data_IF_866706165220
#
_entry.id   IF_866706165220
#
_cell.length_a   1.000
_cell.length_b   1.000
_cell.length_c   1.000
_cell.angle_alpha   90.00
_cell.angle_beta   90.00
_cell.angle_gamma   90.00
#
_symmetry.space_group_name_H-M   'P 1'
#
loop_
_entity.id
_entity.type
_entity.pdbx_description
1 polymer ?
#
# COMPACT_ATOMS: atom_id res chain seq x y z
N UNK A 1 -15.58 26.70 12.69
CA UNK A 1 -14.35 25.33 12.27
C UNK A 1 -12.53 25.45 12.89
N UNK A 2 -12.50 24.49 13.26
CA UNK A 2 -11.22 24.30 14.07
C UNK A 2 -10.88 23.38 12.30
N UNK A 3 -9.37 23.98 12.13
CA UNK A 3 -8.62 23.42 10.79
C UNK A 3 -7.89 22.80 11.49
N UNK A 4 -8.58 21.15 12.07
CA UNK A 4 -8.02 19.63 12.47
C UNK A 4 -7.18 19.62 11.34
N UNK A 5 -6.02 19.66 10.97
CA UNK A 5 -4.65 19.10 9.88
C UNK A 5 -5.34 18.02 9.54
N UNK A 6 -5.51 17.33 8.63
CA UNK A 6 -5.08 15.61 8.77
C UNK A 6 -3.96 14.91 8.66
N UNK A 7 -3.76 14.30 9.57
CA UNK A 7 -2.23 13.58 9.98
C UNK A 7 -2.23 12.56 9.50
N UNK A 8 -1.65 12.23 8.33
CA UNK A 8 -1.30 11.11 7.18
C UNK A 8 0.29 10.33 8.12
N UNK A 9 0.08 9.17 8.01
CA UNK A 9 1.07 8.23 8.55
C UNK A 9 1.87 8.29 7.59
N UNK A 10 3.63 7.98 7.84
CA UNK A 10 4.56 8.47 6.77
C UNK A 10 5.17 6.92 6.56
N UNK A 11 6.10 6.24 5.59
CA UNK A 11 7.01 5.36 5.53
C UNK A 11 8.51 5.68 6.29
N UNK A 12 8.67 5.06 7.49
CA UNK A 12 9.70 4.92 8.24
C UNK A 12 10.74 4.28 7.66
N UNK A 13 11.86 4.21 8.48
CA UNK A 13 12.85 3.71 8.34
C UNK A 13 12.97 2.11 8.57
N UNK A 14 11.97 1.88 9.49
CA UNK A 14 11.64 0.36 9.32
C UNK A 14 11.04 -0.12 8.68
N UNK A 15 10.96 -1.43 8.27
CA UNK A 15 9.46 -1.83 7.38
C UNK A 15 8.26 -2.00 8.52
N UNK A 16 7.05 -2.04 8.06
CA UNK A 16 5.82 -1.84 8.63
C UNK A 16 4.98 -3.01 8.12
N UNK A 17 4.59 -3.91 9.12
CA UNK A 17 3.48 -5.08 9.05
C UNK A 17 2.52 -4.53 10.04
N UNK A 18 1.36 -4.48 9.01
CA UNK A 18 -0.12 -4.11 9.28
C UNK A 18 -1.10 -5.59 9.51
N UNK A 19 -1.41 -6.12 10.80
CA UNK A 19 -2.02 -6.85 11.07
C UNK A 19 -3.57 -6.83 11.43
N UNK A 20 -4.34 -7.05 10.70
CA UNK A 20 -5.68 -6.54 10.50
C UNK A 20 -6.90 -7.29 11.08
N UNK A 21 -7.22 -7.36 11.85
CA UNK A 21 -8.46 -8.26 12.51
C UNK A 21 -10.06 -7.82 12.26
N UNK A 22 -10.70 -9.16 11.38
CA UNK A 22 -11.51 -8.92 12.31
C UNK A 22 -12.15 -9.47 13.92
N UNK A 23 -13.03 -8.48 13.68
CA UNK A 23 -13.47 -8.81 15.81
C UNK A 23 -14.20 -10.34 16.10
N UNK A 24 -15.87 -10.35 15.71
CA UNK A 24 -16.45 -11.22 15.99
C UNK A 24 -16.00 -12.46 15.31
N UNK A 25 -15.64 -13.67 16.26
CA UNK A 25 -15.54 -15.21 15.84
C UNK A 25 -14.17 -14.86 15.49
N UNK A 26 -13.30 -13.95 15.63
CA UNK A 26 -11.65 -13.68 15.18
C UNK A 26 -10.96 -13.56 16.63
N UNK A 27 -11.26 -12.40 17.21
CA UNK A 27 -10.75 -12.11 18.65
C UNK A 27 -11.59 -12.31 19.54
N UNK A 28 -12.88 -12.48 19.52
CA UNK A 28 -14.03 -12.92 20.81
C UNK A 28 -14.37 -14.28 19.92
N UNK A 29 -15.38 -14.97 20.57
CA UNK A 29 -15.48 -16.51 20.18
C UNK A 29 -17.09 -16.35 19.75
N UNK A 30 -18.04 -15.23 19.98
CA UNK A 30 -19.05 -14.98 19.98
C UNK A 30 -19.52 -13.36 19.07
N UNK A 31 -20.57 -13.08 18.46
CA UNK A 31 -21.26 -11.91 18.12
C UNK A 31 -21.09 -11.07 19.42
N UNK A 32 -20.50 -9.83 19.29
CA UNK A 32 -20.15 -9.05 20.90
C UNK A 32 -21.66 -8.40 21.60
N UNK A 33 -22.83 -8.50 20.63
CA UNK A 33 -24.46 -8.22 20.97
C UNK A 33 -24.87 -9.45 21.27
N UNK A 34 -24.28 -10.51 21.04
CA UNK A 34 -24.89 -11.82 22.14
C UNK A 34 -24.66 -11.91 23.58
N UNK A 35 -23.21 -11.13 24.01
CA UNK A 35 -22.64 -11.33 25.33
C UNK A 35 -23.15 -10.90 26.30
N UNK A 36 -24.25 -10.77 26.34
CA UNK A 36 -25.21 -9.93 27.26
C UNK A 36 -25.94 -8.96 26.76
N UNK A 37 -25.67 -7.90 26.12
CA UNK A 37 -26.78 -6.75 25.24
C UNK A 37 -28.07 -7.36 25.15
N UNK A 38 -28.44 -8.63 24.17
CA UNK A 38 -29.26 -9.15 23.15
C UNK A 38 -30.05 -9.75 24.75
N UNK A 39 -30.12 -10.47 25.21
CA UNK A 39 -30.54 -11.41 26.90
C UNK A 39 -31.09 -9.91 27.67
N UNK A 40 -30.24 -8.57 27.98
CA UNK A 40 -30.87 -7.53 28.53
C UNK A 40 -32.39 -7.08 27.81
N UNK A 41 -32.26 -7.12 26.47
CA UNK A 41 -32.85 -6.07 26.04
C UNK A 41 -34.42 -7.14 25.37
N UNK A 42 -34.20 -8.49 24.95
CA UNK A 42 -34.93 -9.50 25.06
C UNK A 42 -35.30 -11.04 25.65
N UNK A 43 -36.25 -10.58 26.87
CA UNK A 43 -36.26 -11.30 27.88
C UNK A 43 -37.12 -12.61 27.75
N UNK A 44 -37.90 -13.27 26.99
CA UNK A 44 -39.14 -13.53 26.70
C UNK A 44 -38.63 -15.14 25.61
N UNK A 45 -37.81 -15.78 25.62
CA UNK A 45 -37.68 -16.92 24.81
C UNK A 45 -36.34 -18.27 25.22
N UNK A 46 -36.66 -19.41 24.92
CA UNK A 46 -35.60 -20.05 25.24
C UNK A 46 -34.38 -19.92 24.03
N UNK A 47 -34.67 -19.34 23.34
CA UNK A 47 -33.82 -18.73 22.05
C UNK A 47 -33.71 -17.36 21.50
N UNK A 48 -33.34 -16.23 22.57
CA UNK A 48 -33.16 -15.07 22.66
C UNK A 48 -32.38 -14.51 21.57
N UNK A 49 -31.23 -15.00 21.54
CA UNK A 49 -30.18 -14.55 20.35
C UNK A 49 -30.88 -14.71 18.67
N UNK A 50 -30.64 -15.81 18.73
CA UNK A 50 -31.65 -16.33 17.51
C UNK A 50 -32.94 -15.79 17.17
N UNK A 51 -33.92 -14.98 18.15
CA UNK A 51 -34.94 -14.21 17.32
C UNK A 51 -34.31 -13.11 16.96
N UNK A 52 -33.74 -12.44 18.20
CA UNK A 52 -33.14 -11.34 17.64
C UNK A 52 -32.29 -10.87 16.45
N UNK A 53 -31.63 -11.38 16.08
CA UNK A 53 -31.28 -11.46 14.34
C UNK A 53 -32.12 -12.33 13.49
N UNK A 54 -33.49 -13.33 13.84
CA UNK A 54 -34.34 -13.72 12.45
C UNK A 54 -35.18 -11.93 12.91
N UNK A 55 -35.54 -11.48 13.68
CA UNK A 55 -36.54 -10.06 13.57
C UNK A 55 -35.38 -8.99 12.70
N UNK A 56 -34.05 -8.62 13.24
CA UNK A 56 -33.31 -7.90 12.53
C UNK A 56 -32.92 -7.77 10.88
N UNK A 57 -32.46 -9.39 10.56
CA UNK A 57 -32.31 -10.20 8.78
C UNK A 57 -33.65 -10.01 8.08
N UNK A 58 -34.74 -10.32 8.87
CA UNK A 58 -35.95 -10.16 8.58
C UNK A 58 -36.74 -9.02 8.42
N UNK A 59 -35.93 -7.58 8.57
CA UNK A 59 -36.26 -6.09 8.83
C UNK A 59 -35.49 -6.15 7.30
N UNK A 60 -34.14 -6.44 7.39
CA UNK A 60 -33.26 -5.86 6.37
C UNK A 60 -33.39 -6.29 5.02
N UNK A 61 -34.20 -7.80 4.83
CA UNK A 61 -34.99 -8.18 3.44
C UNK A 61 -36.04 -7.83 3.40
N UNK A 62 -37.13 -7.38 4.25
CA UNK A 62 -38.33 -6.32 3.88
C UNK A 62 -38.36 -4.89 3.39
N UNK A 63 -37.21 -4.65 3.66
CA UNK A 63 -36.90 -3.15 3.27
C UNK A 63 -35.84 -2.29 2.89
N UNK A 64 -35.06 -3.19 2.32
CA UNK A 64 -33.99 -3.23 1.34
C UNK A 64 -33.26 -2.59 1.93
N UNK A 65 -32.53 -2.84 3.89
CA UNK A 65 -31.73 -2.60 4.67
C UNK A 65 -30.38 -3.10 4.79
N UNK A 66 -29.35 -2.50 4.38
CA UNK A 66 -28.10 -2.93 4.65
C UNK A 66 -28.08 -3.65 6.66
N UNK A 67 -27.71 -5.16 6.29
CA UNK A 67 -27.78 -5.87 7.67
C UNK A 67 -27.21 -5.29 9.13
N UNK A 68 -26.24 -4.51 8.69
CA UNK A 68 -25.59 -3.99 9.54
C UNK A 68 -26.62 -2.82 10.50
N UNK A 69 -27.18 -2.03 9.30
CA UNK A 69 -28.27 -0.95 9.69
C UNK A 69 -29.50 -1.37 10.20
N UNK A 70 -29.82 -2.80 9.84
CA UNK A 70 -31.09 -3.15 10.21
C UNK A 70 -30.40 -4.05 11.72
N UNK A 71 -29.44 -3.93 12.32
CA UNK A 71 -29.35 -4.71 14.09
C UNK A 71 -29.25 -3.21 14.25
N UNK A 72 -28.18 -2.58 13.98
CA UNK A 72 -28.31 -1.38 14.89
C UNK A 72 -29.41 -0.39 14.92
N UNK A 73 -29.98 -0.61 14.13
CA UNK A 73 -31.87 -0.02 14.04
C UNK A 73 -32.50 -0.64 15.46
N UNK A 74 -32.54 -2.72 15.42
CA UNK A 74 -32.82 -3.00 16.04
C UNK A 74 -32.74 -3.33 17.56
N UNK A 75 -31.61 -2.79 17.68
CA UNK A 75 -30.51 -2.85 19.17
C UNK A 75 -31.54 -1.46 19.91
N UNK A 76 -31.08 -0.53 19.31
CA UNK A 76 -31.57 0.76 19.50
C UNK A 76 -33.44 0.60 19.91
N UNK A 77 -33.71 0.36 19.19
CA UNK A 77 -35.37 -0.20 19.19
C UNK A 77 -35.74 -0.61 20.74
N UNK A 78 -35.09 -1.97 20.42
CA UNK A 78 -35.65 -2.93 21.72
C UNK A 78 -35.07 -2.17 23.21
N UNK A 79 -33.45 -1.09 23.22
CA UNK A 79 -33.61 -0.81 24.42
C UNK A 79 -34.57 0.24 25.35
N UNK A 80 -35.20 1.02 24.28
CA UNK A 80 -36.25 1.96 24.47
C UNK A 80 -37.30 1.69 25.57
N UNK A 81 -37.20 2.00 26.82
CA UNK A 81 -37.86 1.95 28.00
C UNK A 81 -37.45 0.67 28.44
N UNK A 82 -35.90 0.12 28.38
CA UNK A 82 -35.60 -1.07 29.52
C UNK A 82 -34.08 0.55 30.03
N UNK A 83 -32.97 0.90 29.15
CA UNK A 83 -31.86 2.17 29.85
C UNK A 83 -31.67 2.51 28.33
N UNK A 84 -31.19 3.92 28.84
CA UNK A 84 -30.46 4.38 28.05
C UNK A 84 -29.48 3.96 26.79
N UNK A 85 -30.06 4.25 25.76
CA UNK A 85 -29.26 3.66 24.52
C UNK A 85 -27.97 4.71 24.39
N UNK A 86 -26.62 4.94 25.52
CA UNK A 86 -25.75 5.78 25.22
C UNK A 86 -24.06 5.03 24.63
N UNK A 87 -23.29 5.88 24.35
CA UNK A 87 -22.31 5.47 24.62
C UNK A 87 -21.70 4.70 25.09
N UNK A 88 -21.34 5.31 26.54
CA UNK A 88 -21.10 4.62 28.14
C UNK A 88 -21.60 3.58 28.02
N UNK A 89 -22.76 2.93 28.05
CA UNK A 89 -23.81 2.00 28.24
C UNK A 89 -23.46 0.69 27.03
N UNK A 90 -23.11 1.21 25.70
CA UNK A 90 -22.31 0.13 24.98
C UNK A 90 -20.96 -0.10 25.02
N UNK A 91 -19.96 0.67 25.64
CA UNK A 91 -18.96 0.63 25.89
C UNK A 91 -19.16 -0.75 27.03
N UNK A 92 -19.43 -0.51 28.24
CA UNK A 92 -19.98 -1.21 29.12
C UNK A 92 -20.48 -2.44 28.67
N UNK A 93 -21.23 -3.12 28.05
CA UNK A 93 -21.55 -4.03 26.89
C UNK A 93 -20.16 -4.48 26.89
N UNK A 94 -19.57 -3.76 25.82
CA UNK A 94 -18.06 -4.01 25.64
C UNK A 94 -16.78 -4.73 26.46
N UNK A 95 -17.28 -4.13 27.55
CA UNK A 95 -16.23 -4.37 28.63
C UNK A 95 -16.25 -5.76 28.84
N UNK A 96 -17.44 -6.25 28.67
CA UNK A 96 -18.02 -7.65 29.28
C UNK A 96 -17.66 -8.73 27.76
N UNK A 97 -17.42 -8.76 26.87
CA UNK A 97 -16.86 -9.43 25.69
C UNK A 97 -15.97 -10.75 26.11
N UNK A 98 -15.74 -11.41 26.29
CA UNK A 98 -15.17 -12.60 25.90
C UNK A 98 -14.29 -12.18 24.79
N UNK A 99 -13.59 -12.87 25.06
CA UNK A 99 -11.70 -12.63 24.02
C UNK A 99 -11.37 -13.83 24.15
N UNK A 100 -11.01 -14.74 22.69
CA UNK A 100 -10.42 -16.30 22.79
C UNK A 100 -8.93 -15.69 23.75
N UNK A 101 -8.41 -17.32 23.84
CA UNK A 101 -7.49 -17.67 24.62
C UNK A 101 -5.85 -16.58 24.18
N UNK A 102 -5.32 -16.14 25.00
CA UNK A 102 -4.21 -15.47 25.01
C UNK A 102 -4.11 -14.24 24.01
N UNK A 103 -5.29 -13.90 23.41
CA UNK A 103 -5.54 -12.32 22.83
C UNK A 103 -4.93 -11.22 23.58
N UNK A 104 -5.73 -11.13 25.22
CA UNK A 104 -4.91 -9.78 26.12
C UNK A 104 -3.18 -9.80 26.26
N UNK A 105 -2.46 -10.77 26.26
CA UNK A 105 -1.25 -11.16 25.86
C UNK A 105 -0.66 -10.73 24.46
N UNK A 106 -1.32 -11.39 23.63
CA UNK A 106 -0.93 -11.04 22.05
C UNK A 106 -0.27 -10.10 21.20
N UNK A 107 -0.66 -8.69 21.68
CA UNK A 107 -0.85 -7.66 20.46
C UNK A 107 1.10 -7.06 21.61
N UNK A 108 1.49 -7.16 22.80
CA UNK A 108 2.38 -6.69 22.89
C UNK A 108 3.47 -7.71 22.78
N UNK A 109 3.30 -9.31 22.86
CA UNK A 109 4.03 -10.15 22.68
C UNK A 109 4.44 -10.01 21.19
N UNK A 110 3.70 -9.65 19.99
CA UNK A 110 4.00 -10.18 18.46
C UNK A 110 4.57 -8.59 18.28
N UNK A 111 4.12 -7.52 18.96
CA UNK A 111 5.39 -6.15 18.96
C UNK A 111 6.60 -6.56 19.39
N UNK A 112 6.67 -6.93 20.62
CA UNK A 112 8.05 -7.53 20.66
C UNK A 112 8.72 -8.30 19.63
N UNK A 113 8.44 -9.30 19.14
CA UNK A 113 8.71 -10.17 18.55
C UNK A 113 9.06 -9.04 17.36
N UNK A 114 8.80 -9.04 16.62
CA UNK A 114 8.53 -7.71 15.29
C UNK A 114 9.80 -6.97 15.69
N UNK A 115 9.28 -5.64 17.07
CA UNK A 115 10.79 -5.16 17.00
C UNK A 115 12.38 -5.58 17.31
N UNK A 116 12.49 -6.91 17.85
CA UNK A 116 13.91 -7.66 17.82
C UNK A 116 14.35 -7.91 16.32
N UNK A 117 13.09 -7.67 15.09
CA UNK A 117 13.52 -8.36 13.86
C UNK A 117 13.62 -6.70 13.31
N UNK A 118 13.32 -6.10 14.06
CA UNK A 118 13.77 -4.57 13.08
C UNK A 118 12.65 -4.15 12.14
N UNK A 119 11.49 -4.77 12.69
CA UNK A 119 9.81 -4.77 12.47
C UNK A 119 8.90 -4.18 12.87
N UNK A 120 8.10 -3.03 12.32
CA UNK A 120 7.24 -2.34 13.42
C UNK A 120 5.73 -2.71 13.18
N UNK A 121 5.44 -3.10 14.16
CA UNK A 121 4.14 -4.04 14.09
C UNK A 121 2.85 -3.18 14.80
N UNK A 122 1.59 -2.73 13.47
CA UNK A 122 0.72 -2.25 13.82
C UNK A 122 -0.54 -3.46 13.65
N UNK A 123 -1.35 -2.91 14.51
CA UNK A 123 -2.85 -3.75 14.72
C UNK A 123 -3.81 -2.87 14.77
N UNK A 124 -5.04 -3.19 13.67
CA UNK A 124 -6.25 -3.25 13.25
C UNK A 124 -6.67 -3.74 13.41
N UNK A 125 -8.59 -3.10 14.07
CA UNK A 125 -9.96 -3.80 13.61
C UNK A 125 -10.43 -3.42 12.20
N UNK A 126 -11.07 -4.13 11.41
CA UNK A 126 -11.59 -3.74 10.35
C UNK A 126 -12.64 -4.87 10.91
N UNK A 127 -13.65 -4.58 11.47
CA UNK A 127 -15.22 -5.14 11.67
C UNK A 127 -16.02 -4.76 11.42
N UNK A 128 -17.41 -5.43 10.70
CA UNK A 128 -18.95 -5.42 10.96
C UNK A 128 -19.35 -4.90 11.94
N UNK A 129 -18.51 -5.25 13.34
CA UNK A 129 -19.32 -4.92 14.53
C UNK A 129 -19.49 -3.64 15.19
N UNK A 130 -19.88 -3.39 16.34
CA UNK A 130 -20.24 -1.88 16.69
C UNK A 130 -18.66 -1.71 17.65
N UNK A 131 -18.26 -0.34 16.74
CA UNK A 131 -17.11 0.48 17.22
C UNK A 131 -17.00 0.80 18.72
N UNK A 132 -18.15 1.40 19.56
CA UNK A 132 -17.97 1.62 21.29
C UNK A 132 -18.14 0.02 21.98
N UNK A 133 -18.65 -0.75 21.45
CA UNK A 133 -18.29 -2.16 22.39
C UNK A 133 -16.75 -2.47 21.90
N UNK A 134 -16.25 -2.56 20.58
CA UNK A 134 -15.23 -3.11 20.79
C UNK A 134 -13.87 -1.66 21.79
N UNK A 135 -14.05 -0.65 21.84
CA UNK A 135 -13.30 0.47 22.30
C UNK A 135 -13.50 0.40 23.97
N UNK A 136 -15.05 -0.23 24.59
CA UNK A 136 -14.94 -0.98 25.96
C UNK A 136 -14.37 -2.35 26.18
N UNK A 137 -13.52 -2.78 25.14
CA UNK A 137 -13.09 -4.16 25.59
C UNK A 137 -11.68 -3.35 26.09
N UNK A 138 -11.11 -4.19 26.89
CA UNK A 138 -9.38 -4.19 27.53
C UNK A 138 -8.75 -4.04 26.48
N UNK A 139 -8.76 -4.72 25.35
CA UNK A 139 -7.87 -4.69 24.25
C UNK A 139 -8.09 -3.36 23.11
N UNK A 140 -8.76 -2.75 23.40
CA UNK A 140 -9.25 -1.48 22.60
C UNK A 140 -7.96 -0.82 22.38
N UNK A 141 -6.67 -0.43 23.38
CA UNK A 141 -5.79 0.73 23.34
C UNK A 141 -4.75 0.19 22.49
N UNK A 142 -4.54 -1.55 22.13
CA UNK A 142 -3.59 -1.91 21.71
C UNK A 142 -3.64 -1.96 20.46
N UNK A 143 -4.90 -1.51 19.52
CA UNK A 143 -5.31 -1.28 18.52
C UNK A 143 -4.52 0.34 17.56
N UNK A 144 -3.89 0.55 16.60
CA UNK A 144 -3.64 2.13 15.91
C UNK A 144 -4.84 2.94 15.52
N UNK A 145 -5.68 1.75 15.24
CA UNK A 145 -7.38 1.99 14.21
C UNK A 145 -8.28 1.46 14.73
N UNK A 146 -9.04 1.74 14.62
CA UNK A 146 -10.64 0.66 14.70
C UNK A 146 -11.35 1.51 13.85
N UNK A 147 -11.47 0.41 12.65
CA UNK A 147 -12.55 0.44 11.55
C UNK A 147 -13.72 -0.37 12.15
N UNK A 148 -14.93 0.19 12.48
CA UNK A 148 -16.17 -0.48 12.56
C UNK A 148 -17.64 0.59 12.29
N UNK A 149 -18.48 -0.31 12.39
CA UNK A 149 -19.45 0.08 12.30
C UNK A 149 -20.44 0.93 14.12
N UNK A 150 -20.38 2.58 13.77
CA UNK A 150 -20.37 3.28 14.91
C UNK A 150 -21.92 4.70 14.35
N UNK A 151 -22.61 4.79 16.18
CA UNK A 151 -23.24 5.80 16.37
C UNK A 151 -23.07 7.34 15.80
N UNK A 152 -23.66 8.08 15.57
CA UNK A 152 -23.64 9.57 16.16
C UNK A 152 -24.08 9.75 17.41
N UNK A 153 -23.73 10.21 18.75
CA UNK A 153 -24.35 10.41 19.72
C UNK A 153 -24.57 12.03 19.66
N UNK A 154 -25.46 12.74 20.65
CA UNK A 154 -25.73 13.73 20.65
C UNK A 154 -25.28 14.35 22.06
N UNK A 155 -25.43 15.20 22.43
CA UNK A 155 -24.88 16.16 23.53
C UNK A 155 -25.30 15.28 25.16
N UNK A 156 -25.84 14.21 25.05
CA UNK A 156 -26.21 13.64 26.24
C UNK A 156 -25.86 12.44 26.10
N UNK A 157 -25.01 12.28 25.36
CA UNK A 157 -24.06 10.53 24.71
C UNK A 157 -25.43 9.55 24.04
N UNK A 158 -26.44 10.30 23.57
CA UNK A 158 -27.50 9.02 23.32
C UNK A 158 -27.23 9.04 21.87
N UNK A 159 -27.64 7.81 21.39
CA UNK A 159 -26.97 7.08 19.99
C UNK A 159 -28.67 7.64 19.40
N UNK A 160 -28.24 8.77 18.48
CA UNK A 160 -28.88 9.19 17.29
C UNK A 160 -29.05 8.48 16.24
N UNK A 161 -28.15 8.20 15.61
CA UNK A 161 -27.58 7.95 13.98
C UNK A 161 -26.73 6.70 13.67
N UNK A 162 -26.70 6.06 12.99
CA UNK A 162 -25.45 5.13 12.36
C UNK A 162 -24.66 6.53 12.04
N UNK A 163 -23.47 6.59 12.45
CA UNK A 163 -22.50 7.73 12.17
C UNK A 163 -21.60 6.99 10.78
N UNK A 164 -20.91 5.36 10.89
CA UNK A 164 -20.13 4.75 10.34
C UNK A 164 -21.04 3.38 10.35
N UNK A 165 -21.39 2.71 9.07
CA UNK A 165 -21.58 1.22 8.21
C UNK A 165 -20.30 0.67 7.80
N UNK A 166 -19.88 -0.64 8.42
CA UNK A 166 -18.58 -0.83 8.20
C UNK A 166 -19.44 -2.82 7.50
N UNK A 167 -19.48 -2.67 6.21
CA UNK A 167 -20.40 -4.36 5.60
C UNK A 167 -18.94 -4.97 4.78
N UNK A 168 -18.98 -5.73 4.09
CA UNK A 168 -18.04 -6.89 3.26
C UNK A 168 -17.88 -6.12 2.35
N UNK A 169 -18.14 -5.15 1.55
CA UNK A 169 -17.53 -4.38 0.70
C UNK A 169 -16.53 -3.26 0.86
N UNK A 170 -16.99 -2.62 2.09
CA UNK A 170 -16.44 -1.37 2.13
C UNK A 170 -14.93 -1.45 3.62
N UNK A 171 -15.45 -2.50 3.85
CA UNK A 171 -14.16 -3.27 4.80
C UNK A 171 -12.97 -3.40 4.11
N UNK A 172 -12.88 -3.41 2.61
CA UNK A 172 -11.73 -3.58 1.44
C UNK A 172 -11.02 -1.99 1.39
N UNK A 173 -11.77 -0.84 1.88
CA UNK A 173 -11.24 0.59 1.92
C UNK A 173 -10.15 0.58 2.69
N UNK A 174 -10.37 0.43 3.93
CA UNK A 174 -9.90 0.23 4.94
C UNK A 174 -8.59 -0.32 4.74
N UNK A 175 -8.61 -0.88 4.48
CA UNK A 175 -7.11 -1.53 3.78
C UNK A 175 -6.24 -0.51 2.80
N UNK A 176 -6.72 -0.03 1.99
CA UNK A 176 -6.38 1.17 0.93
C UNK A 176 -5.36 2.25 2.13
N UNK A 177 -6.61 2.73 3.41
CA UNK A 177 -6.07 3.73 4.31
C UNK A 177 -5.33 3.13 5.38
N UNK A 178 -5.07 1.86 5.88
CA UNK A 178 -3.70 1.94 6.10
C UNK A 178 -2.68 1.64 5.68
N UNK A 179 -2.69 0.86 4.17
CA UNK A 179 -1.88 1.31 3.46
C UNK A 179 -1.35 2.32 2.73
N UNK A 180 -1.71 3.74 2.51
CA UNK A 180 -1.30 4.71 2.09
C UNK A 180 -1.13 5.64 3.80
N UNK A 181 -1.42 5.44 4.54
CA UNK A 181 -1.27 5.96 6.27
C UNK A 181 -2.64 6.69 6.64
N UNK A 182 -3.33 7.08 5.52
CA UNK A 182 -4.66 7.98 5.27
C UNK A 182 -5.68 7.28 6.55
N UNK A 183 -5.37 7.53 8.01
CA UNK A 183 -6.51 6.82 8.85
C UNK A 183 -7.83 7.31 9.13
N UNK A 184 -7.78 8.33 8.85
CA UNK A 184 -8.98 9.11 8.93
C UNK A 184 -10.14 8.61 8.03
N UNK A 185 -10.87 8.47 8.41
CA UNK A 185 -12.10 8.02 7.49
C UNK A 185 -12.88 9.48 6.61
N UNK A 186 -13.00 10.26 7.05
CA UNK A 186 -12.92 11.56 6.13
C UNK A 186 -12.14 12.31 5.40
N UNK A 187 -10.52 11.50 5.61
CA UNK A 187 -9.90 12.27 4.65
C UNK A 187 -9.75 11.64 3.58
N UNK A 188 -10.02 12.69 2.31
CA UNK A 188 -9.99 12.10 0.91
C UNK A 188 -8.77 11.82 0.10
N UNK A 189 -7.44 12.19 0.84
CA UNK A 189 -6.14 11.45 0.29
C UNK A 189 -6.03 10.15 -0.01
N UNK A 190 -7.24 9.58 0.71
CA UNK A 190 -6.75 8.23 -0.01
C UNK A 190 -6.96 7.60 -1.02
N UNK A 191 -7.86 8.51 -1.89
CA UNK A 191 -7.28 8.59 -3.03
C UNK A 191 -6.65 8.80 -4.36
N UNK A 192 -5.48 9.58 -3.42
CA UNK A 192 -4.40 10.13 -4.11
C UNK A 192 -3.68 9.17 -4.39
N UNK A 193 -2.67 9.56 -5.78
CA UNK A 193 -1.54 8.28 -6.08
C UNK A 193 -0.71 8.45 -5.53
N UNK A 194 -0.21 7.49 -4.54
CA UNK A 194 1.32 7.43 -3.79
C UNK A 194 1.95 6.46 -4.44
N UNK A 195 3.68 6.87 -4.81
CA UNK A 195 4.45 6.14 -5.55
C UNK A 195 4.85 4.94 -4.28
N UNK A 196 5.07 3.92 -4.99
CA UNK A 196 5.49 2.70 -4.01
C UNK A 196 6.85 3.47 -2.98
N UNK A 197 7.77 4.33 -2.55
CA UNK A 197 8.49 4.62 -1.82
C UNK A 197 7.64 5.56 -0.87
N UNK A 198 6.42 6.35 -0.82
CA UNK A 198 5.60 7.11 0.12
C UNK A 198 4.71 6.03 0.47
N UNK A 199 3.96 4.59 0.40
CA UNK A 199 3.80 3.78 0.73
C UNK A 199 3.82 3.52 2.17
N UNK A 200 2.99 4.00 3.12
CA UNK A 200 3.02 3.19 4.41
C UNK A 200 3.38 1.90 4.89
N UNK A 201 2.57 1.20 4.43
CA UNK A 201 2.29 -0.46 4.81
C UNK A 201 1.71 -0.77 3.40
N UNK A 202 3.03 -1.39 2.32
CA UNK A 202 2.45 -2.02 1.32
C UNK A 202 1.98 -3.54 1.52
N UNK A 203 0.97 -3.81 0.28
CA UNK A 203 -0.30 -4.85 0.35
C UNK A 203 0.33 -6.21 1.33
N UNK A 204 1.98 -6.40 0.48
CA UNK A 204 2.69 -7.71 0.79
C UNK A 204 3.44 -7.41 2.36
N UNK A 205 3.06 -6.89 3.18
CA UNK A 205 3.61 -6.73 4.52
C UNK A 205 2.18 -6.72 5.13
N UNK A 206 0.90 -7.07 4.95
CA UNK A 206 -0.55 -7.10 5.32
C UNK A 206 -0.74 -8.61 5.99
N UNK A 207 -1.04 -8.11 7.12
CA UNK A 207 -1.54 -10.10 7.72
C UNK A 207 -3.51 -9.87 7.96
N UNK A 208 -4.01 -10.59 7.58
CA UNK A 208 -5.33 -10.25 7.76
C UNK A 208 -5.92 -11.68 8.46
N UNK A 209 -6.54 -11.07 9.44
CA UNK A 209 -7.19 -12.51 9.86
C UNK A 209 -8.65 -12.09 10.69
N UNK A 210 -9.60 -13.59 9.98
CA UNK A 210 -10.73 -13.06 10.21
C UNK A 210 -11.27 -14.65 10.01
N UNK A 211 -12.62 -14.81 10.10
CA UNK A 211 -13.17 -16.40 10.61
C UNK A 211 -14.41 -16.38 9.08
N UNK A 212 -14.31 -15.05 8.65
CA UNK A 212 -16.19 -15.37 7.99
C UNK A 212 -16.15 -14.89 6.41
N UNK A 213 -16.97 -15.48 5.68
CA UNK A 213 -17.35 -15.22 4.49
C UNK A 213 -17.48 -13.66 4.05
N UNK A 214 -17.74 -12.88 5.25
CA UNK A 214 -17.29 -11.63 4.92
C UNK A 214 -16.24 -10.67 4.70
N UNK A 215 -15.16 -11.90 5.37
CA UNK A 215 -14.09 -11.24 5.66
C UNK A 215 -13.32 -11.38 3.64
N UNK A 216 -14.21 -12.44 2.86
CA UNK A 216 -13.43 -12.79 1.61
C UNK A 216 -12.97 -11.65 0.74
N UNK A 217 -13.50 -10.74 0.36
CA UNK A 217 -13.13 -9.52 -0.54
C UNK A 217 -11.83 -8.77 0.13
N UNK A 218 -11.44 -8.91 1.58
CA UNK A 218 -10.25 -8.15 2.26
C UNK A 218 -9.27 -9.07 2.15
N UNK A 219 -9.18 -10.47 2.56
CA UNK A 219 -8.42 -11.83 2.56
C UNK A 219 -7.86 -12.08 0.69
N UNK A 220 -9.06 -11.96 0.15
CA UNK A 220 -8.54 -12.37 -1.40
C UNK A 220 -7.87 -10.68 -1.78
N UNK A 221 -7.73 -9.95 -1.37
CA UNK A 221 -7.48 -8.81 -1.67
C UNK A 221 -6.13 -8.15 -1.14
N UNK A 222 -5.59 -8.68 0.18
CA UNK A 222 -4.42 -8.97 0.15
C UNK A 222 -4.08 -10.28 -0.18
N UNK A 223 -3.83 -10.84 -0.04
CA UNK A 223 -4.04 -12.61 -0.77
C UNK A 223 -3.22 -12.54 -2.12
N UNK A 224 -3.54 -11.46 -2.93
CA UNK A 224 -3.40 -10.81 -4.34
C UNK A 224 -2.52 -9.98 -4.40
N UNK A 225 -2.29 -9.20 -3.40
CA UNK A 225 -1.15 -8.61 -3.67
C UNK A 225 -0.06 -9.10 -2.73
N UNK A 226 0.32 -10.14 -2.32
CA UNK A 226 1.23 -10.90 -2.03
C UNK A 226 1.57 -10.67 -0.42
N UNK A 227 0.49 -10.34 0.26
CA UNK A 227 -0.12 -10.34 1.12
C UNK A 227 -0.53 -11.97 2.17
N UNK A 228 -0.72 -11.67 3.33
CA UNK A 228 -0.83 -12.81 3.56
C UNK A 228 -2.62 -12.85 4.51
N UNK A 229 -3.32 -13.74 4.31
CA UNK A 229 -4.65 -14.42 4.67
C UNK A 229 -4.77 -14.83 5.32
N UNK A 230 -5.50 -15.06 6.82
CA UNK A 230 -5.33 -16.49 7.77
C UNK A 230 -6.78 -16.70 8.08
N UNK A 231 -6.97 -17.50 8.01
CA UNK A 231 -8.60 -17.89 8.23
C UNK A 231 -8.69 -19.06 9.65
N UNK A 232 -9.32 -18.10 10.62
CA UNK A 232 -9.31 -18.57 12.06
C UNK A 232 -10.69 -18.93 12.30
N UNK A 233 -10.99 -20.42 13.22
CA UNK A 233 -11.94 -20.77 13.36
C UNK A 233 -12.08 -21.42 15.01
N UNK A 234 -13.41 -21.31 16.05
CA UNK A 234 -13.24 -21.49 17.23
C UNK A 234 -12.68 -23.55 17.08
N UNK A 235 -12.17 -23.67 17.81
CA UNK A 235 -11.95 -24.81 18.18
C UNK A 235 -12.47 -25.30 19.14
N UNK A 236 -13.62 -24.93 19.91
CA UNK A 236 -14.45 -25.69 20.92
C UNK A 236 -15.50 -25.44 20.16
N UNK A 237 -15.98 -24.75 19.31
CA UNK A 237 -17.51 -25.54 18.32
C UNK A 237 -17.81 -26.54 18.04
N UNK A 238 -19.24 -26.94 18.63
CA UNK A 238 -19.23 -28.25 19.04
C UNK A 238 -19.13 -29.33 17.89
N UNK A 239 -18.92 -28.93 16.64
CA UNK A 239 -19.27 -29.50 15.02
C UNK A 239 -17.73 -28.89 14.61
N UNK A 240 -16.49 -29.56 14.58
CA UNK A 240 -15.43 -29.66 13.77
C UNK A 240 -15.42 -30.05 12.72
N UNK A 241 -15.85 -31.08 12.31
CA UNK A 241 -16.51 -31.28 10.71
C UNK A 241 -16.93 -30.00 10.20
N UNK A 242 -18.11 -29.29 10.49
CA UNK A 242 -18.37 -28.37 9.98
C UNK A 242 -17.41 -26.86 9.58
N UNK A 243 -16.96 -26.71 10.64
CA UNK A 243 -15.76 -25.79 11.06
C UNK A 243 -14.60 -25.73 9.85
N UNK A 244 -14.09 -27.03 10.04
CA UNK A 244 -12.84 -27.87 9.40
C UNK A 244 -13.74 -27.73 7.59
N UNK A 245 -14.49 -27.91 7.52
CA UNK A 245 -14.91 -27.93 6.16
C UNK A 245 -15.18 -25.91 5.54
N UNK A 246 -15.65 -25.47 5.97
CA UNK A 246 -16.03 -23.92 5.98
C UNK A 246 -13.68 -23.84 5.37
N UNK A 247 -13.39 -23.78 6.44
CA UNK A 247 -11.75 -22.82 6.32
C UNK A 247 -11.60 -23.94 4.82
N UNK A 248 -11.44 -25.10 5.20
CA UNK A 248 -10.89 -25.99 3.44
C UNK A 248 -11.47 -25.61 2.08
N UNK A 249 -12.95 -25.43 2.40
CA UNK A 249 -13.52 -24.39 1.30
C UNK A 249 -12.85 -23.07 0.38
N UNK A 250 -12.18 -22.04 2.03
CA UNK A 250 -11.76 -21.36 1.45
C UNK A 250 -10.63 -21.52 0.71
N UNK A 251 -9.96 -22.08 1.45
CA UNK A 251 -8.23 -22.52 1.03
C UNK A 251 -8.53 -23.59 -0.52
N UNK A 252 -9.24 -24.07 -0.74
CA UNK A 252 -9.52 -24.44 -1.95
C UNK A 252 -10.14 -23.37 -3.25
N UNK A 253 -10.96 -22.54 -2.77
CA UNK A 253 -11.07 -21.33 -3.96
C UNK A 253 -10.17 -20.01 -3.37
N UNK A 254 -8.87 -20.74 -3.52
CA UNK A 254 -7.70 -19.77 -3.07
C UNK A 254 -8.31 -18.48 -2.49
N UNK A 255 -9.32 -18.34 -1.66
CA UNK A 255 -9.80 -17.07 -1.06
C UNK A 255 -8.70 -16.51 0.05
N UNK A 256 -8.29 -17.95 1.06
CA UNK A 256 -7.08 -17.90 2.29
C UNK A 256 -5.96 -18.64 1.35
N UNK A 257 -5.10 -18.06 2.32
CA UNK A 257 -3.40 -18.63 2.01
C UNK A 257 -2.93 -19.64 3.19
N UNK A 258 -3.57 -19.33 4.33
CA UNK A 258 -3.17 -20.17 5.57
C UNK A 258 -4.79 -20.11 6.42
N UNK A 259 -4.44 -21.15 7.58
CA UNK A 259 -5.62 -21.72 8.36
C UNK A 259 -4.97 -21.82 9.90
N UNK A 260 -5.83 -21.52 10.77
CA UNK A 260 -5.74 -21.39 12.23
C UNK A 260 -6.82 -21.84 13.09
N UNK A 261 -6.80 -22.68 14.39
CA UNK A 261 -7.49 -22.50 15.85
C UNK A 261 -7.53 -20.97 15.82
N UNK A 262 -8.14 -20.00 16.56
CA UNK A 262 -8.30 -19.02 17.34
C UNK A 262 -7.93 -19.08 18.78
N UNK A 263 -6.90 -19.42 18.63
CA UNK A 263 -6.03 -19.41 20.36
C UNK A 263 -4.80 -18.65 19.56
N UNK A 264 -4.77 -17.76 20.73
CA UNK A 264 -3.62 -17.03 20.74
C UNK A 264 -2.51 -17.08 21.37
N UNK A 265 -2.60 -17.60 22.60
CA UNK A 265 -1.75 -18.04 23.16
C UNK A 265 -0.19 -18.29 22.50
N UNK A 266 0.77 -18.44 23.54
CA UNK A 266 2.49 -18.62 23.10
C UNK A 266 2.71 -19.88 22.79
N UNK A 267 3.23 -19.71 21.76
CA UNK A 267 3.91 -21.13 20.96
C UNK A 267 2.40 -22.15 20.01
N UNK A 268 1.29 -21.13 20.23
CA UNK A 268 0.06 -22.20 19.66
C UNK A 268 0.58 -21.98 18.43
N UNK A 269 -0.41 -22.45 17.44
CA UNK A 269 0.10 -22.70 15.73
C UNK A 269 -0.16 -21.15 14.93
N UNK A 270 -1.15 -20.25 15.59
CA UNK A 270 -1.20 -18.57 15.15
C UNK A 270 0.00 -18.46 16.02
N UNK A 271 0.39 -18.30 16.70
CA UNK A 271 1.60 -17.24 17.32
C UNK A 271 2.72 -17.72 16.47
N UNK A 272 3.33 -19.03 16.00
CA UNK A 272 4.11 -19.51 15.53
C UNK A 272 4.15 -18.92 14.25
N UNK A 273 3.18 -19.24 13.43
CA UNK A 273 2.40 -19.02 11.86
C UNK A 273 2.94 -16.91 11.60
N UNK A 274 2.18 -16.19 12.33
CA UNK A 274 2.61 -14.97 12.84
C UNK A 274 4.09 -14.63 12.54
N UNK A 275 4.97 -15.59 13.77
CA UNK A 275 5.94 -15.27 13.66
C UNK A 275 7.18 -15.60 12.20
N UNK A 276 6.75 -16.74 11.94
CA UNK A 276 7.36 -17.00 10.40
C UNK A 276 6.42 -15.98 8.97
N UNK A 277 5.93 -15.76 9.65
CA UNK A 277 5.41 -15.00 8.57
C UNK A 277 6.37 -13.48 8.68
N UNK A 278 6.33 -12.98 9.91
CA UNK A 278 7.09 -11.52 10.57
C UNK A 278 9.06 -11.71 9.78
N UNK A 279 9.29 -12.98 10.19
CA UNK A 279 10.58 -13.58 9.27
C UNK A 279 10.40 -13.05 8.12
N UNK A 280 9.50 -13.95 7.36
CA UNK A 280 9.57 -13.85 5.86
C UNK A 280 9.65 -12.33 5.53
N UNK A 281 9.15 -11.73 6.04
CA UNK A 281 9.14 -10.19 5.67
C UNK A 281 10.05 -9.77 6.02
N UNK A 282 11.16 -9.67 6.90
CA UNK A 282 12.53 -9.18 6.83
C UNK A 282 13.30 -9.54 5.64
N UNK A 283 13.15 -11.01 5.26
CA UNK A 283 14.29 -11.50 3.92
C UNK A 283 13.37 -10.58 2.83
N UNK A 284 12.15 -10.61 2.67
CA UNK A 284 11.40 -10.31 1.85
C UNK A 284 11.74 -8.55 1.44
N UNK A 285 11.62 -7.37 2.67
CA UNK A 285 11.90 -5.97 2.58
C UNK A 285 13.33 -5.74 2.15
N UNK A 286 14.14 -6.78 2.62
CA UNK A 286 15.85 -6.43 2.01
C UNK A 286 15.84 -7.05 0.64
N UNK A 287 15.09 -7.87 0.01
CA UNK A 287 15.19 -8.20 -1.46
C UNK A 287 14.38 -6.89 -2.40
N UNK A 288 13.31 -6.24 -1.63
CA UNK A 288 12.22 -4.96 -1.94
C UNK A 288 13.50 -4.10 -2.10
N UNK A 289 14.40 -3.55 -1.44
CA UNK A 289 15.23 -2.47 -1.11
C UNK A 289 16.01 -2.69 -2.14
N UNK A 290 16.78 -4.06 -2.51
CA UNK A 290 18.10 -4.13 -3.69
C UNK A 290 17.50 -3.87 -4.89
N UNK A 291 15.80 -4.38 -5.09
CA UNK A 291 15.09 -4.16 -6.43
C UNK A 291 14.96 -2.90 -6.74
N UNK A 292 14.30 -1.96 -5.45
CA UNK A 292 14.40 -0.71 -5.75
C UNK A 292 15.85 0.53 -6.09
N UNK A 293 17.07 -0.47 -5.62
CA UNK A 293 18.39 0.09 -5.96
C UNK A 293 18.17 0.31 -7.43
N UNK A 294 18.31 -1.32 -7.85
CA UNK A 294 18.86 -1.48 -9.03
C UNK A 294 17.97 -1.15 -10.33
N UNK A 295 16.45 -0.73 -9.64
CA UNK A 295 15.42 0.07 -10.46
C UNK A 295 15.67 1.43 -10.61
N UNK A 296 16.26 2.08 -9.47
CA UNK A 296 16.93 3.86 -9.59
C UNK A 296 17.98 3.41 -10.48
N UNK A 297 18.80 3.09 -10.72
CA UNK A 297 20.41 3.14 -11.15
C UNK A 297 20.03 2.81 -12.38
N UNK A 298 19.43 1.90 -13.09
CA UNK A 298 18.99 1.84 -14.13
C UNK A 298 18.11 3.57 -14.74
N UNK A 299 17.24 4.02 -14.18
CA UNK A 299 16.54 4.82 -14.76
C UNK A 299 17.72 6.35 -14.46
N UNK A 300 18.78 6.21 -13.51
CA UNK A 300 19.35 7.56 -13.37
C UNK A 300 20.08 7.24 -14.90
N UNK A 301 20.61 5.99 -14.72
CA UNK A 301 21.50 5.27 -16.30
C UNK A 301 20.78 5.91 -17.38
N UNK A 302 19.64 5.76 -17.50
CA UNK A 302 18.72 6.11 -18.56
C UNK A 302 18.00 7.80 -18.92
N UNK A 303 18.57 8.55 -17.77
CA UNK A 303 18.12 10.06 -18.02
C UNK A 303 19.17 10.82 -17.89
N UNK A 304 20.52 9.94 -17.50
CA UNK A 304 22.02 10.44 -17.99
C UNK A 304 22.15 10.33 -19.21
N UNK A 305 21.47 9.28 -20.13
CA UNK A 305 22.08 9.11 -21.48
C UNK A 305 21.22 9.94 -22.11
N UNK A 306 19.96 9.85 -21.85
CA UNK A 306 18.64 11.35 -22.87
C UNK A 306 19.19 12.55 -22.83
N UNK A 307 19.94 13.00 -21.68
CA UNK A 307 20.23 14.39 -20.78
C UNK A 307 21.89 14.44 -22.22
N UNK A 308 22.91 13.37 -22.13
CA UNK A 308 23.56 13.63 -22.81
C UNK A 308 23.43 13.64 -24.32
N UNK A 309 22.77 12.68 -25.03
CA UNK A 309 22.06 13.16 -26.76
C UNK A 309 21.16 14.02 -26.92
N UNK A 310 21.06 14.81 -25.78
CA UNK A 310 19.99 16.27 -25.68
C UNK A 310 21.03 17.00 -25.95
N UNK A 311 21.79 17.25 -24.89
CA UNK A 311 23.62 18.17 -24.92
C UNK A 311 23.81 18.07 -26.14
N UNK A 312 24.18 16.78 -26.73
CA UNK A 312 24.82 17.00 -28.30
C UNK A 312 24.22 17.73 -29.22
N UNK A 313 22.77 16.96 -29.36
CA UNK A 313 22.24 17.64 -30.51
C UNK A 313 22.20 19.19 -30.16
N UNK A 314 21.92 19.71 -28.83
CA UNK A 314 22.45 21.29 -28.77
C UNK A 314 23.51 22.10 -29.30
N UNK A 315 24.57 21.19 -28.96
CA UNK A 315 25.89 21.52 -29.61
C UNK A 315 25.91 22.00 -30.96
N UNK A 316 25.79 20.85 -31.69
CA UNK A 316 25.32 20.27 -33.01
C UNK A 316 24.72 21.67 -33.85
N UNK A 317 23.60 21.58 -33.34
CA UNK A 317 22.46 23.49 -33.63
C UNK A 317 23.84 24.50 -33.36
N UNK A 318 24.10 24.52 -32.46
CA UNK A 318 25.37 25.53 -31.86
C UNK A 318 26.17 25.73 -32.58
N UNK A 319 26.93 24.62 -33.24
CA UNK A 319 28.19 24.19 -34.18
C UNK A 319 27.67 24.90 -35.30
N UNK A 320 26.73 24.48 -36.14
CA UNK A 320 25.90 25.16 -37.17
C UNK A 320 25.50 26.40 -37.35
N UNK A 321 25.23 26.63 -36.59
CA UNK A 321 25.25 28.23 -36.30
C UNK A 321 25.87 29.39 -35.65
N UNK A 322 27.29 29.04 -35.32
CA UNK A 322 28.36 29.19 -35.15
C UNK A 322 28.52 30.25 -36.11
N UNK A 323 28.82 31.51 -35.46
CA UNK A 323 29.10 32.93 -37.17
C UNK A 323 30.49 33.61 -36.16
N UNK A 324 31.24 32.64 -35.09
CA UNK A 324 32.62 33.78 -35.15
C UNK A 324 33.72 32.39 -35.08
N UNK A 325 34.77 32.43 -34.62
CA UNK A 325 36.06 31.86 -34.38
C UNK A 325 35.98 31.33 -33.29
N UNK A 326 36.25 32.09 -32.31
CA UNK A 326 36.00 32.00 -30.83
C UNK A 326 35.24 30.87 -30.24
N UNK A 327 34.15 31.12 -30.48
CA UNK A 327 32.94 30.45 -30.26
C UNK A 327 32.99 28.78 -30.80
N UNK A 328 33.01 28.63 -32.06
CA UNK A 328 33.49 26.91 -32.93
C UNK A 328 34.39 26.75 -32.23
N UNK A 329 35.85 27.01 -31.88
CA UNK A 329 36.68 26.35 -30.57
C UNK A 329 35.77 25.61 -29.43
N UNK A 330 34.67 26.72 -28.62
CA UNK A 330 34.25 26.67 -27.78
C UNK A 330 33.89 25.35 -28.03
N UNK A 331 32.27 25.33 -28.79
CA UNK A 331 31.63 24.19 -29.14
C UNK A 331 32.42 23.32 -29.71
N UNK A 332 33.11 22.94 -30.16
CA UNK A 332 34.26 21.56 -30.63
C UNK A 332 34.92 21.18 -29.47
N UNK A 333 35.41 22.32 -27.96
CA UNK A 333 36.29 21.61 -26.92
C UNK A 333 35.02 21.11 -26.26
N UNK A 334 33.66 20.97 -26.46
CA UNK A 334 32.78 20.54 -25.67
C UNK A 334 32.00 19.57 -26.12
N UNK A 335 32.08 19.46 -27.69
CA UNK A 335 31.85 17.95 -28.34
C UNK A 335 33.02 16.88 -27.96
N UNK A 336 34.08 17.56 -27.98
CA UNK A 336 35.61 16.79 -28.04
C UNK A 336 35.40 16.13 -27.10
N UNK A 337 34.43 16.35 -25.66
CA UNK A 337 34.14 15.20 -24.49
C UNK A 337 33.42 14.04 -25.11
N UNK A 338 33.03 14.16 -26.09
CA UNK A 338 32.43 12.56 -26.13
C UNK A 338 33.05 12.23 -27.12
N UNK A 339 32.83 10.62 -27.03
CA UNK A 339 33.61 9.67 -27.99
C UNK A 339 32.64 9.00 -28.58
N UNK A 340 31.07 8.54 -28.21
CA UNK A 340 30.50 7.84 -28.69
C UNK A 340 29.52 8.60 -29.17
N UNK A 341 29.11 8.12 -30.45
CA UNK A 341 28.45 9.09 -31.51
C UNK A 341 27.52 8.61 -32.49
N UNK A 342 26.14 8.54 -32.51
CA UNK A 342 25.11 8.18 -33.71
C UNK A 342 25.90 8.11 -35.12
N UNK A 343 24.91 7.62 -36.40
CA UNK A 343 25.44 7.70 -37.59
C UNK A 343 25.13 8.97 -38.00
N UNK A 344 23.92 9.50 -37.89
CA UNK A 344 22.82 10.51 -37.65
C UNK A 344 23.93 11.86 -37.08
N UNK A 345 24.12 11.45 -36.00
CA UNK A 345 25.04 12.74 -35.57
C UNK A 345 26.61 13.31 -36.03
N UNK A 346 27.00 11.94 -36.70
CA UNK A 346 28.20 12.01 -37.25
C UNK A 346 28.11 12.75 -38.99
N UNK A 347 27.66 12.67 -39.49
CA UNK A 347 26.76 13.19 -40.57
C UNK A 347 26.50 14.17 -40.64
N UNK A 348 26.05 14.45 -39.52
CA UNK A 348 25.83 16.36 -39.12
C UNK A 348 27.13 17.07 -38.81
N UNK A 349 27.80 16.28 -38.59
CA UNK A 349 29.25 17.42 -37.50
C UNK A 349 29.89 17.09 -39.01
N UNK A 350 29.97 16.23 -40.19
CA UNK A 350 30.70 16.34 -41.25
C UNK A 350 30.27 17.34 -42.48
N UNK A 351 28.55 17.25 -42.18
CA UNK A 351 28.09 18.48 -43.52
C UNK A 351 28.61 19.59 -42.66
N UNK A 352 28.43 20.10 -41.11
CA UNK A 352 28.97 21.32 -40.83
C UNK A 352 29.91 21.65 -41.22
N UNK A 353 31.20 20.71 -41.44
CA UNK A 353 32.11 20.59 -41.19
C UNK A 353 32.72 20.96 -42.85
N UNK A 354 31.95 20.61 -43.73
CA UNK A 354 31.87 21.11 -45.19
C UNK A 354 31.10 22.26 -45.84
N UNK A 355 30.13 22.39 -45.15
CA UNK A 355 28.92 23.58 -45.26
C UNK A 355 29.11 24.76 -44.54
N UNK A 356 29.33 24.43 -43.26
CA UNK A 356 29.74 26.09 -42.86
C UNK A 356 30.59 26.79 -42.78
N UNK A 357 30.74 27.75 -43.87
CA UNK A 357 32.35 28.46 -44.18
C UNK A 357 33.01 28.84 -42.60
N UNK A 358 32.25 28.93 -41.45
CA UNK A 358 33.40 29.65 -40.52
C UNK A 358 34.02 28.43 -40.23
N UNK A 359 33.47 27.15 -39.74
CA UNK A 359 33.77 25.91 -39.78
C UNK A 359 35.07 25.70 -40.40
N UNK A 360 34.38 25.42 -41.63
CA UNK A 360 35.58 25.02 -42.85
C UNK A 360 36.87 25.74 -43.20
N UNK A 361 37.00 27.10 -42.74
CA UNK A 361 37.69 27.89 -42.64
C UNK A 361 39.18 27.54 -41.67
N UNK A 362 38.36 27.07 -40.29
CA UNK A 362 39.57 26.71 -39.47
C UNK A 362 39.76 25.11 -38.99
N UNK A 363 39.56 23.92 -39.87
CA UNK A 363 39.81 22.80 -40.07
C UNK A 363 41.08 22.18 -39.80
N UNK A 364 42.04 23.48 -40.24
CA UNK A 364 43.04 22.93 -40.07
C UNK A 364 44.06 23.34 -38.79
N UNK A 365 42.97 24.10 -37.46
CA UNK A 365 43.02 24.17 -36.32
C UNK A 365 43.61 23.13 -35.25
N UNK A 366 44.49 23.37 -34.56
CA UNK A 366 44.92 21.97 -33.84
C UNK A 366 43.74 21.50 -33.32
N UNK A 367 43.34 21.81 -32.56
CA UNK A 367 41.66 21.36 -31.78
C UNK A 367 40.96 20.75 -32.90
N UNK A 368 40.49 21.47 -33.69
CA UNK A 368 39.34 21.09 -34.71
C UNK A 368 39.58 20.30 -35.57
N UNK A 369 40.66 20.02 -35.67
CA UNK A 369 41.17 19.21 -36.62
C UNK A 369 41.70 17.78 -36.13
N UNK A 370 42.02 17.57 -35.20
CA UNK A 370 42.11 16.23 -34.22
C UNK A 370 40.39 15.79 -34.00
N UNK A 371 39.66 16.77 -33.56
CA UNK A 371 38.27 16.50 -33.28
C UNK A 371 37.93 15.33 -34.71
N UNK A 372 37.96 16.41 -36.04
CA UNK A 372 36.98 16.01 -37.14
C UNK A 372 38.29 15.22 -37.51
N UNK A 373 39.17 14.47 -37.35
CA UNK A 373 39.88 13.18 -37.55
C UNK A 373 39.33 12.36 -37.22
N UNK A 374 39.19 12.37 -35.65
CA UNK A 374 38.41 11.19 -34.84
C UNK A 374 36.72 11.06 -35.61
N UNK A 375 35.90 11.65 -35.49
CA UNK A 375 34.36 11.89 -36.32
C UNK A 375 34.94 10.95 -37.60
N UNK A 376 35.82 11.36 -38.82
CA UNK A 376 36.41 10.58 -40.24
C UNK A 376 36.59 9.06 -40.22
N UNK A 377 36.94 8.52 -38.87
CA UNK A 377 37.64 7.55 -38.22
C UNK A 377 36.12 6.24 -38.35
N UNK A 378 34.79 7.38 -37.81
CA UNK A 378 33.94 6.52 -37.29
C UNK A 378 32.94 6.70 -38.51
N UNK A 379 33.19 7.47 -39.36
CA UNK A 379 32.29 7.94 -40.52
C UNK A 379 31.24 6.58 -41.27
N UNK A 380 30.38 6.56 -41.38
CA UNK A 380 29.30 5.77 -42.04
C UNK A 380 30.43 5.63 -43.49
N UNK A 381 30.08 4.58 -44.76
CA UNK A 381 30.38 4.64 -45.99
C UNK A 381 29.96 5.14 -46.94
N UNK A 382 28.82 5.90 -46.41
CA UNK A 382 27.45 6.59 -47.12
C UNK A 382 27.99 7.90 -47.36
N UNK A 383 28.40 8.41 -46.15
CA UNK A 383 28.80 10.07 -46.47
C UNK A 383 29.49 10.97 -47.49
N UNK A 384 29.22 11.52 -48.43
CA UNK A 384 29.34 12.17 -49.26
C UNK A 384 30.49 13.16 -48.92
N UNK A 385 30.48 13.98 -47.49
CA UNK A 385 31.09 15.21 -47.34
C UNK A 385 32.53 14.29 -46.27
N UNK A 386 32.91 13.24 -45.65
CA UNK A 386 33.21 13.06 -45.31
C UNK A 386 34.92 12.45 -46.03
N UNK A 387 35.18 12.52 -47.34
CA UNK A 387 36.16 13.06 -48.45
C UNK A 387 36.30 14.31 -48.56
N UNK A 388 35.24 14.40 -48.60
CA UNK A 388 35.48 16.84 -48.57
C UNK A 388 36.59 16.92 -47.67
N UNK A 389 35.65 16.49 -46.38
CA UNK A 389 36.27 17.30 -44.97
C UNK A 389 38.19 17.09 -45.19
N UNK A 390 38.16 15.49 -45.33
CA UNK A 390 39.58 14.68 -45.03
C UNK A 390 40.24 15.21 -45.68
N UNK A 391 39.96 15.62 -47.20
CA UNK A 391 40.84 16.52 -48.10
C UNK A 391 41.30 17.62 -47.78
N UNK A 392 40.35 18.57 -47.05
CA UNK A 392 40.77 20.38 -46.30
C UNK A 392 41.59 19.96 -45.79
N UNK A 393 41.52 18.69 -44.44
CA UNK A 393 42.45 18.51 -43.70
C UNK A 393 43.90 18.08 -43.64
N UNK A 394 43.77 17.43 -44.94
CA UNK A 394 45.11 17.07 -45.42
C UNK A 394 45.71 17.88 -46.29
N UNK A 395 45.37 19.03 -46.60
CA UNK A 395 45.75 19.83 -47.32
C UNK A 395 46.35 21.07 -46.50
N UNK A 396 45.85 20.92 -45.20
CA UNK A 396 46.29 22.31 -44.60
C UNK A 396 47.56 21.62 -43.60
N UNK A 397 47.87 20.05 -44.24
CA UNK A 397 49.49 19.38 -44.07
C UNK A 397 50.77 19.92 -44.62
N UNK A 398 49.85 20.52 -45.72
CA UNK A 398 51.29 20.76 -47.22
C UNK A 398 51.57 21.97 -46.89
N UNK A 399 50.67 23.19 -46.06
CA UNK A 399 51.46 24.58 -45.60
C UNK A 399 52.11 24.63 -44.67
#
# INVERSE_FOLDING_TARGET
MTNTEFQREVKEDKPVIALCYDFDKTLSPDDMQAQGYIQKVQKSSDNEVAEFWKESNGRAEKNDMDKNLAYMYTMKKKARGQFPFTKKTLAEYGSKVALFPGVKDWFERIQKYGAEKGIIIEHYIISSGLKEMIEGTSIAKDFKEIYATSFYFDDDGVAVWPAQVVNYTNKTQFLFRISKGVLDVNDEAVNDFFTPDKIRVPFHNMIYIGDSDTDIPCMKLVNSHGGYSIGVFNPEEGNEEKVKKRVYKMIRDNRIGYFTPADYSEGQELDQLIKLIIDRTVFNEQLERKHYEYKNEALKQSRQKSEEEQEKIDLIDALESSGNFKNTHNIIRKLSKYENWQDDEIIDLLSIGFHNSQVRYILGDQDIKVFYKKILEKAPSIDENAAKVAAIIEASEEE
#
